data_IF_604725080066
#
_entry.id   IF_604725080066
#
_cell.length_a   1.000
_cell.length_b   1.000
_cell.length_c   1.000
_cell.angle_alpha   90.00
_cell.angle_beta   90.00
_cell.angle_gamma   90.00
#
_symmetry.space_group_name_H-M   'P 1'
#
loop_
_entity.id
_entity.type
_entity.pdbx_description
1 polymer ?
#
# COMPACT_ATOMS: atom_id res chain seq x y z
N UNK A 1 45.88 -18.26 -32.11
CA UNK A 1 44.39 -18.22 -32.55
C UNK A 1 43.65 -18.08 -31.06
N UNK A 2 44.12 -17.01 -30.34
CA UNK A 2 43.23 -17.27 -28.95
C UNK A 2 42.06 -16.32 -28.54
N UNK A 3 40.91 -16.95 -29.16
CA UNK A 3 39.74 -16.39 -28.81
C UNK A 3 39.02 -16.59 -26.86
N UNK A 4 39.44 -15.57 -26.33
CA UNK A 4 39.04 -14.95 -25.62
C UNK A 4 37.13 -14.68 -25.79
N UNK A 5 37.14 -15.32 -24.88
CA UNK A 5 35.75 -15.16 -24.48
C UNK A 5 35.23 -14.79 -23.22
N UNK A 6 35.08 -13.33 -23.13
CA UNK A 6 34.50 -12.51 -22.30
C UNK A 6 33.32 -13.14 -21.77
N UNK A 7 32.89 -13.74 -20.83
CA UNK A 7 31.33 -14.00 -20.44
C UNK A 7 31.54 -12.70 -19.49
N UNK A 8 30.32 -11.51 -19.98
CA UNK A 8 29.77 -10.20 -19.42
C UNK A 8 28.79 -10.61 -18.84
N UNK A 9 28.74 -11.27 -17.11
CA UNK A 9 27.91 -11.48 -16.30
C UNK A 9 27.76 -10.09 -15.83
N UNK A 10 26.09 -9.99 -16.74
CA UNK A 10 25.13 -8.80 -16.62
C UNK A 10 24.60 -8.98 -15.03
N UNK A 11 25.66 -8.88 -13.88
CA UNK A 11 24.80 -8.06 -12.67
C UNK A 11 23.86 -7.25 -12.58
N UNK A 12 22.73 -7.62 -12.88
CA UNK A 12 21.69 -6.65 -12.51
C UNK A 12 21.50 -6.83 -11.38
N UNK A 13 21.66 -5.39 -10.99
CA UNK A 13 21.62 -4.25 -9.93
C UNK A 13 20.45 -4.87 -9.56
N UNK A 14 19.95 -5.73 -8.65
CA UNK A 14 18.42 -5.00 -8.18
C UNK A 14 18.59 -4.03 -7.27
N UNK A 15 18.01 -2.92 -7.96
CA UNK A 15 17.36 -1.98 -7.07
C UNK A 15 16.60 -2.30 -5.48
N UNK A 16 17.05 -2.71 -4.42
CA UNK A 16 16.28 -2.77 -3.48
C UNK A 16 15.50 -1.42 -2.97
N UNK A 17 14.32 -1.07 -4.21
CA UNK A 17 13.22 -0.21 -3.14
C UNK A 17 12.37 -0.63 -2.27
N UNK A 18 13.21 0.02 -1.00
CA UNK A 18 13.12 -0.29 0.12
C UNK A 18 11.95 0.55 0.48
N UNK A 19 10.52 0.82 0.09
CA UNK A 19 9.51 1.41 0.74
C UNK A 19 9.52 3.18 0.29
N UNK A 20 8.67 3.38 -0.97
CA UNK A 20 9.33 4.67 -1.67
C UNK A 20 7.64 5.40 -1.52
N UNK A 21 8.23 7.03 -1.04
CA UNK A 21 6.86 7.81 -1.61
C UNK A 21 6.42 8.57 -2.67
N UNK A 22 5.49 7.85 -3.06
CA UNK A 22 4.90 8.39 -4.16
C UNK A 22 4.15 10.18 -4.27
N UNK A 23 4.45 11.14 -5.61
CA UNK A 23 3.22 11.71 -5.33
C UNK A 23 1.95 11.29 -5.99
N UNK A 24 1.05 11.96 -6.24
CA UNK A 24 -0.46 11.77 -6.78
C UNK A 24 -0.18 11.63 -8.17
N UNK A 25 0.60 12.35 -9.04
CA UNK A 25 0.49 11.59 -10.37
C UNK A 25 1.33 10.36 -10.76
N UNK A 26 2.15 10.21 -9.93
CA UNK A 26 2.89 8.55 -9.88
C UNK A 26 1.71 7.77 -9.49
N UNK A 27 1.56 7.86 -8.06
CA UNK A 27 0.15 7.24 -7.95
C UNK A 27 -0.86 6.96 -8.37
N UNK A 28 -1.43 7.82 -9.26
CA UNK A 28 -2.28 7.16 -10.56
C UNK A 28 -1.77 6.55 -12.14
N UNK A 29 -0.52 6.89 -12.01
CA UNK A 29 0.43 6.23 -12.98
C UNK A 29 0.42 4.76 -12.70
N UNK A 30 0.55 4.04 -11.56
CA UNK A 30 0.61 2.78 -10.92
C UNK A 30 -1.14 2.46 -10.64
N UNK A 31 -1.79 3.03 -10.30
CA UNK A 31 -3.11 2.70 -10.24
C UNK A 31 -3.35 2.06 -11.94
N UNK A 32 -3.21 2.68 -12.93
CA UNK A 32 -3.50 2.90 -14.66
C UNK A 32 -2.70 1.11 -14.76
N UNK A 33 -1.47 1.07 -14.29
CA UNK A 33 -1.17 -0.15 -14.28
C UNK A 33 -0.85 -1.38 -13.45
N UNK A 34 -2.73 -1.03 -12.65
CA UNK A 34 -3.11 -2.44 -12.17
C UNK A 34 -2.47 -2.36 -10.87
N UNK A 35 -1.45 -1.80 -9.90
CA UNK A 35 -0.97 -1.51 -8.54
C UNK A 35 -2.14 -1.70 -7.62
N UNK A 36 -2.30 -2.38 -6.84
CA UNK A 36 -3.97 -2.54 -6.02
C UNK A 36 -3.26 -1.06 -4.46
N UNK A 37 -4.42 -0.59 -4.13
CA UNK A 37 -3.74 0.82 -3.02
C UNK A 37 -4.85 -0.23 -1.90
N UNK A 38 -3.70 -0.24 -0.88
CA UNK A 38 -4.46 -0.43 0.49
C UNK A 38 -4.73 0.76 1.28
N UNK A 39 -6.27 1.29 1.39
CA UNK A 39 -6.65 2.09 2.14
C UNK A 39 -6.32 1.34 3.91
N UNK A 40 -5.02 1.99 4.95
CA UNK A 40 -5.39 1.65 6.11
C UNK A 40 -6.40 2.60 6.97
N UNK A 41 -7.02 3.63 6.71
CA UNK A 41 -7.93 4.42 7.95
C UNK A 41 -8.59 3.51 8.16
N UNK A 42 -9.02 4.05 9.09
CA UNK A 42 -11.03 3.46 9.98
C UNK A 42 -12.13 3.66 9.26
N UNK A 43 -12.73 2.70 9.25
CA UNK A 43 -14.54 2.79 9.12
C UNK A 43 -14.80 4.21 8.82
N UNK A 44 -14.96 4.58 9.42
CA UNK A 44 -15.47 5.88 9.91
C UNK A 44 -14.95 7.14 9.05
N UNK A 45 -13.51 7.20 8.90
CA UNK A 45 -13.10 7.67 7.70
C UNK A 45 -13.39 7.25 6.24
N UNK A 46 -13.60 5.59 5.90
CA UNK A 46 -13.63 5.61 4.86
C UNK A 46 -15.56 6.12 4.66
N UNK A 47 -16.23 6.14 5.52
CA UNK A 47 -17.64 6.34 5.77
C UNK A 47 -17.95 7.44 5.69
N UNK A 48 -16.61 8.58 5.88
CA UNK A 48 -17.11 9.82 5.19
C UNK A 48 -16.70 10.46 4.19
N UNK A 49 -15.49 10.26 4.19
CA UNK A 49 -14.54 10.87 2.88
C UNK A 49 -14.49 10.08 2.01
N UNK A 50 -14.88 8.19 1.79
CA UNK A 50 -14.84 7.94 0.92
C UNK A 50 -13.42 7.23 0.52
N UNK A 51 -13.21 6.49 -0.55
CA UNK A 51 -11.53 5.89 -0.66
C UNK A 51 -11.12 6.06 -1.89
N UNK A 52 -10.02 6.03 -2.65
CA UNK A 52 -9.61 5.80 -3.77
C UNK A 52 -10.15 4.91 -4.87
N UNK A 53 -10.87 5.39 -6.09
CA UNK A 53 -11.41 4.09 -6.85
C UNK A 53 -10.78 2.85 -6.92
N UNK A 54 -11.33 1.89 -6.44
CA UNK A 54 -10.51 0.43 -6.68
C UNK A 54 -10.25 0.00 -5.34
N UNK A 55 -9.67 1.19 -4.41
CA UNK A 55 -8.79 0.69 -2.84
C UNK A 55 -9.26 -0.57 -2.35
N UNK A 56 -8.87 -1.10 -1.59
CA UNK A 56 -9.07 -2.35 -1.00
C UNK A 56 -8.89 -1.44 0.26
N UNK A 57 -9.85 -1.51 1.03
CA UNK A 57 -10.51 -1.64 2.84
C UNK A 57 -9.78 -2.45 3.70
N UNK A 58 -8.56 -1.92 4.38
CA UNK A 58 -7.62 -3.21 5.28
C UNK A 58 -7.44 -2.23 6.25
N UNK A 59 -8.08 -1.56 7.39
CA UNK A 59 -8.07 -0.89 8.44
C UNK A 59 -6.88 -1.82 9.83
N UNK A 60 -5.89 -0.66 9.86
CA UNK A 60 -4.44 -1.30 10.58
C UNK A 60 -4.69 -0.91 12.27
N UNK A 61 -5.23 0.27 12.39
CA UNK A 61 -5.28 0.74 13.66
C UNK A 61 -7.13 0.86 13.64
N UNK A 62 -7.40 0.78 14.86
CA UNK A 62 -8.39 0.98 15.30
C UNK A 62 -9.18 1.89 15.96
N UNK A 63 -10.04 2.41 16.20
CA UNK A 63 -10.67 3.75 16.96
C UNK A 63 -9.88 4.38 18.64
N UNK A 64 -9.37 3.40 19.20
CA UNK A 64 -8.66 3.09 20.02
C UNK A 64 -6.61 2.91 19.76
N UNK A 65 -6.74 2.99 18.58
CA UNK A 65 -5.21 2.66 18.52
C UNK A 65 -4.62 1.19 18.33
N UNK A 66 -5.64 0.32 19.13
CA UNK A 66 -5.37 -1.02 18.69
C UNK A 66 -5.07 -1.80 17.31
N UNK A 67 -4.34 -2.57 17.10
CA UNK A 67 -3.96 -3.29 16.10
C UNK A 67 -4.09 -5.11 16.48
N UNK A 68 -3.93 -5.54 15.08
CA UNK A 68 -3.75 -7.07 15.05
C UNK A 68 -2.78 -7.46 13.65
N UNK A 69 -1.55 -7.54 14.09
CA UNK A 69 -0.79 -7.42 13.15
C UNK A 69 -0.59 -8.80 12.25
N UNK A 70 -0.97 -9.70 12.91
CA UNK A 70 -0.85 -11.41 12.58
C UNK A 70 -1.93 -11.91 11.68
N UNK A 71 -3.36 -11.09 12.07
CA UNK A 71 -4.80 -11.13 11.27
C UNK A 71 -4.56 -10.06 10.05
N UNK A 72 -4.19 -9.10 10.09
CA UNK A 72 -3.55 -8.15 9.52
C UNK A 72 -2.44 -8.47 7.84
N UNK A 73 -1.70 -8.70 8.69
CA UNK A 73 -1.09 -9.57 7.11
C UNK A 73 -1.25 -10.80 7.06
N UNK A 74 -2.36 -11.36 7.23
CA UNK A 74 -3.10 -12.67 6.79
C UNK A 74 -3.86 -11.95 5.55
N UNK A 75 -4.84 -11.04 5.96
CA UNK A 75 -5.73 -10.26 4.74
C UNK A 75 -5.34 -9.55 3.73
N UNK A 76 -3.76 -8.75 4.57
CA UNK A 76 -3.08 -8.32 3.28
C UNK A 76 -2.50 -9.48 2.29
N UNK A 77 -1.76 -10.30 2.78
CA UNK A 77 -1.65 -11.66 1.90
C UNK A 77 -2.74 -12.16 0.47
N UNK A 78 -4.11 -12.00 1.13
CA UNK A 78 -5.29 -12.54 0.39
C UNK A 78 -5.21 -11.47 -1.13
N UNK A 79 -4.56 -10.17 -0.68
CA UNK A 79 -4.63 -9.09 -1.82
C UNK A 79 -3.22 -9.21 -2.70
N UNK A 80 -2.15 -9.01 -1.53
CA UNK A 80 -0.79 -9.00 -2.46
C UNK A 80 -0.26 -10.39 -2.18
N UNK A 81 -0.02 -11.04 -3.00
CA UNK A 81 -0.03 -12.23 -3.32
C UNK A 81 1.39 -12.65 -2.92
N UNK A 82 2.43 -11.77 -3.87
CA UNK A 82 3.52 -12.01 -2.96
C UNK A 82 4.58 -11.21 -2.64
N UNK A 83 5.59 -11.56 -2.31
CA UNK A 83 6.44 -10.12 -1.00
C UNK A 83 7.35 -9.50 -2.34
N UNK A 84 7.05 -9.87 -3.69
CA UNK A 84 7.24 -9.05 -4.74
C UNK A 84 6.42 -8.15 -5.58
N UNK A 85 5.12 -8.29 -5.00
CA UNK A 85 3.61 -7.67 -5.64
C UNK A 85 3.98 -6.31 -5.20
N UNK A 86 4.03 -5.40 -6.10
CA UNK A 86 3.87 -3.92 -5.94
C UNK A 86 2.76 -3.65 -5.11
N UNK A 87 2.23 -2.58 -4.24
CA UNK A 87 0.80 -2.19 -3.56
C UNK A 87 1.05 -1.03 -2.80
N UNK A 88 0.16 0.41 -2.78
CA UNK A 88 0.09 1.15 -2.48
C UNK A 88 -0.63 1.35 -0.64
N UNK A 89 -0.19 2.03 0.02
CA UNK A 89 -0.67 2.01 1.30
C UNK A 89 -1.32 4.08 1.77
N UNK A 90 -2.35 3.73 1.90
CA UNK A 90 -2.69 4.72 2.06
C UNK A 90 -3.41 5.59 3.49
N UNK A 91 -3.43 6.41 4.25
CA UNK A 91 -3.77 6.83 5.13
C UNK A 91 -4.31 8.31 4.92
N UNK A 92 -4.85 8.93 5.78
CA UNK A 92 -5.55 10.49 5.94
C UNK A 92 -4.24 11.14 5.51
N UNK A 93 -2.99 11.48 6.20
CA UNK A 93 -2.10 12.26 5.91
C UNK A 93 -0.87 11.81 5.76
N UNK A 94 -0.29 10.47 5.33
CA UNK A 94 0.70 9.88 5.49
C UNK A 94 1.43 9.58 6.31
N UNK A 95 1.20 9.52 7.98
CA UNK A 95 1.51 9.59 8.93
C UNK A 95 1.84 8.09 9.09
N UNK A 96 0.39 7.25 9.52
CA UNK A 96 0.51 5.98 9.28
C UNK A 96 0.86 5.29 8.38
N UNK A 97 0.71 5.53 7.20
CA UNK A 97 1.61 4.57 5.88
C UNK A 97 2.39 4.58 6.10
N UNK A 98 3.09 5.84 6.54
CA UNK A 98 5.09 5.52 6.41
C UNK A 98 4.99 5.29 7.86
N UNK A 99 4.78 4.83 9.02
CA UNK A 99 5.09 3.67 9.83
C UNK A 99 5.06 2.06 9.52
N UNK A 100 3.89 1.95 8.98
CA UNK A 100 3.20 0.76 8.70
C UNK A 100 4.20 0.01 7.21
N UNK A 101 4.35 1.30 6.21
CA UNK A 101 5.38 0.85 5.63
C UNK A 101 6.77 0.65 5.82
N UNK A 102 6.80 1.21 6.49
CA UNK A 102 8.60 1.07 7.40
C UNK A 102 8.73 -0.58 8.23
N UNK A 103 7.47 -0.76 8.85
CA UNK A 103 7.33 -1.83 9.68
C UNK A 103 6.95 -2.97 8.44
N UNK A 104 7.06 -2.96 7.67
CA UNK A 104 6.19 -4.16 6.80
C UNK A 104 7.96 -4.46 5.88
N UNK A 105 8.71 -3.28 5.15
CA UNK A 105 9.53 -3.31 4.69
C UNK A 105 10.96 -4.06 5.47
N UNK A 106 10.96 -3.78 6.84
CA UNK A 106 12.04 -3.97 7.98
C UNK A 106 12.00 -5.62 8.43
N UNK A 107 10.09 -5.58 8.47
CA UNK A 107 9.91 -7.19 9.34
C UNK A 107 9.37 -8.32 9.06
N UNK A 108 8.70 -7.97 7.54
CA UNK A 108 7.86 -8.74 6.70
C UNK A 108 8.24 -9.55 5.31
N UNK A 109 9.46 -9.02 4.49
CA UNK A 109 10.29 -9.10 3.29
C UNK A 109 9.54 -8.26 2.01
N UNK A 110 8.54 -8.05 2.48
CA UNK A 110 7.35 -6.97 1.33
C UNK A 110 9.11 -6.31 0.71
N UNK A 111 8.74 -5.94 -0.38
CA UNK A 111 9.97 -5.10 -0.96
C UNK A 111 9.60 -4.14 -1.79
N UNK A 112 8.16 -4.24 -2.51
CA UNK A 112 7.85 -3.28 -3.89
C UNK A 112 6.55 -2.46 -3.18
N UNK A 113 7.00 -1.63 -2.04
CA UNK A 113 5.84 -0.90 -1.05
C UNK A 113 5.61 0.32 -1.34
N UNK A 114 4.34 1.02 -1.71
CA UNK A 114 4.34 2.57 -2.34
C UNK A 114 4.04 3.14 -0.81
N UNK A 115 3.59 4.52 -0.81
CA UNK A 115 2.92 5.34 0.01
C UNK A 115 2.21 6.68 -0.76
N UNK A 116 1.44 7.12 -1.00
CA UNK A 116 0.85 8.37 -1.47
C UNK A 116 1.11 9.86 -0.59
N UNK A 117 1.89 10.47 -0.68
CA UNK A 117 2.28 11.86 -0.33
C UNK A 117 1.42 12.59 -0.10
N UNK A 118 1.43 13.14 1.30
CA UNK A 118 0.14 13.72 2.02
C UNK A 118 -1.11 12.83 2.21
N UNK A 119 -0.97 11.61 2.26
CA UNK A 119 -2.48 10.56 2.33
C UNK A 119 -3.56 11.08 1.52
N UNK A 120 -4.12 10.61 1.73
CA UNK A 120 -6.06 10.62 0.98
C UNK A 120 -6.70 12.50 1.01
N UNK A 121 -6.28 12.57 1.93
CA UNK A 121 -6.68 14.36 2.31
C UNK A 121 -5.88 15.41 1.34
N UNK A 122 -4.78 15.17 1.98
CA UNK A 122 -3.80 16.38 0.75
C UNK A 122 -3.67 15.70 -0.36
N UNK A 123 -2.84 14.62 -0.65
CA UNK A 123 -2.12 13.70 -1.80
C UNK A 123 -3.61 13.94 -2.73
N UNK A 124 -5.01 13.71 -2.69
CA UNK A 124 -5.73 13.10 -3.22
C UNK A 124 -7.09 14.01 -3.16
N UNK A 125 -7.22 14.33 -1.90
CA UNK A 125 -8.84 15.06 -2.34
C UNK A 125 -8.49 16.50 -2.69
N UNK A 126 -7.63 17.05 -2.10
CA UNK A 126 -7.33 18.53 -1.93
C UNK A 126 -6.55 18.89 -3.55
N UNK A 127 -6.34 17.66 -4.11
CA UNK A 127 -5.75 17.99 -5.61
C UNK A 127 -7.07 17.98 -6.52
N UNK A 128 -8.30 17.42 -5.99
CA UNK A 128 -9.45 18.01 -6.85
C UNK A 128 -9.52 16.20 -7.46
N UNK A 129 -9.27 15.12 -6.88
CA UNK A 129 -9.61 14.11 -7.33
C UNK A 129 -10.79 13.16 -6.64
N UNK A 130 -11.89 12.49 -7.23
CA UNK A 130 -12.61 12.12 -6.39
C UNK A 130 -12.71 10.89 -5.76
N UNK A 131 -13.07 10.77 -4.73
CA UNK A 131 -13.65 9.37 -3.70
C UNK A 131 -14.36 8.55 -4.41
N UNK A 132 -14.98 7.04 -3.87
CA UNK A 132 -16.11 6.44 -3.65
C UNK A 132 -16.08 5.79 -2.73
N UNK A 133 -17.75 6.08 -2.03
CA UNK A 133 -18.35 5.12 -1.13
C UNK A 133 -18.61 4.00 -1.10
N UNK A 134 -17.61 2.71 -2.11
CA UNK A 134 -17.94 1.53 -2.27
C UNK A 134 -18.27 1.12 -1.19
N UNK A 135 -19.38 0.06 -0.65
CA UNK A 135 -19.54 -0.96 0.01
C UNK A 135 -18.27 -1.59 0.18
N UNK A 136 -17.85 -2.36 1.80
CA UNK A 136 -16.87 -3.11 2.13
C UNK A 136 -16.92 -4.46 1.56
N UNK A 137 -15.53 -4.25 0.83
CA UNK A 137 -15.35 -5.70 0.16
C UNK A 137 -15.56 -6.95 1.80
N UNK A 138 -16.53 -7.90 1.23
CA UNK A 138 -17.05 -8.95 2.32
C UNK A 138 -16.17 -9.59 3.14
N UNK A 139 -14.42 -8.67 3.45
CA UNK A 139 -13.86 -9.03 4.80
C UNK A 139 -14.44 -8.23 6.03
N UNK A 140 -14.57 -8.97 7.16
CA UNK A 140 -15.29 -7.95 8.33
C UNK A 140 -13.35 -7.75 9.28
N UNK A 141 -13.66 -6.50 9.33
CA UNK A 141 -12.28 -5.89 10.15
C UNK A 141 -11.95 -6.67 11.26
N UNK A 142 -10.31 -6.93 11.47
CA UNK A 142 -10.12 -7.38 12.90
C UNK A 142 -10.24 -7.21 14.21
N UNK A 143 -10.99 -5.86 14.18
CA UNK A 143 -11.47 -5.86 15.48
C UNK A 143 -13.21 -5.83 15.61
N UNK A 144 -13.78 -6.47 14.85
CA UNK A 144 -15.77 -6.83 14.55
C UNK A 144 -15.89 -8.26 15.01
N UNK A 145 -15.47 -8.69 16.14
CA UNK A 145 -15.83 -10.38 16.40
C UNK A 145 -17.34 -10.50 17.13
N UNK A 146 -18.11 -10.11 15.90
CA UNK A 146 -19.68 -10.35 16.13
C UNK A 146 -20.37 -9.86 14.51
#
# INVERSE_FOLDING_TARGET
>A
MNKLILILCLLSLETLADFTTLSTSEVQAKIKQGVAIIDIRRQDEHDKYGVIPGAHKLTFFDNKGNYNTQKWLKDLSGIVKSKNTPFILVCAHANRSKTIGKFLNAKTGYKNIFELAGGINYGWIDKGLSTTKTPTSGTKPWYKIW
#
